data_IF_981609164854
#
_entry.id   IF_981609164854
#
_cell.length_a   1.000
_cell.length_b   1.000
_cell.length_c   1.000
_cell.angle_alpha   90.00
_cell.angle_beta   90.00
_cell.angle_gamma   90.00
#
_symmetry.space_group_name_H-M   'P 1'
#
loop_
_entity.id
_entity.type
_entity.pdbx_description
1 polymer ?
#
# COMPACT_ATOMS: atom_id res chain seq x y z
N UNK A 1 -0.14 -16.56 -34.81
CA UNK A 1 -0.97 -16.46 -34.20
C UNK A 1 -1.31 -16.53 -33.09
N UNK A 2 -1.79 -15.56 -31.99
CA UNK A 2 -2.28 -16.27 -30.72
C UNK A 2 -2.85 -16.95 -30.65
N UNK A 3 -3.26 -18.34 -30.25
CA UNK A 3 -4.10 -19.23 -29.98
C UNK A 3 -5.16 -18.35 -29.11
N UNK A 4 -5.94 -17.33 -29.99
CA UNK A 4 -6.63 -16.36 -28.65
C UNK A 4 -8.29 -17.80 -28.74
N UNK A 5 -7.72 -18.68 -27.81
CA UNK A 5 -8.79 -19.35 -27.87
C UNK A 5 -10.16 -18.83 -26.25
N UNK A 6 -11.25 -18.38 -26.53
CA UNK A 6 -12.25 -17.57 -26.14
C UNK A 6 -12.11 -18.99 -24.88
N UNK A 7 -12.37 -18.97 -23.64
CA UNK A 7 -13.37 -19.72 -22.88
C UNK A 7 -14.55 -19.90 -23.26
N UNK A 8 -14.97 -21.01 -22.78
CA UNK A 8 -16.01 -21.64 -23.44
C UNK A 8 -17.64 -21.04 -22.72
N UNK A 9 -17.33 -20.30 -21.02
CA UNK A 9 -17.83 -19.60 -20.67
C UNK A 9 -17.64 -18.73 -19.95
N UNK A 10 -18.11 -17.37 -19.76
CA UNK A 10 -18.17 -16.28 -18.61
C UNK A 10 -17.88 -17.22 -17.63
N UNK A 11 -16.35 -16.58 -16.62
CA UNK A 11 -16.16 -16.96 -15.31
C UNK A 11 -18.11 -16.09 -14.41
N UNK A 12 -18.69 -16.60 -13.57
CA UNK A 12 -19.68 -15.83 -12.61
C UNK A 12 -18.98 -15.17 -11.81
N UNK A 13 -19.45 -14.08 -11.83
CA UNK A 13 -18.95 -13.52 -10.35
C UNK A 13 -19.95 -13.89 -8.94
N UNK A 14 -19.11 -13.79 -7.68
CA UNK A 14 -19.40 -14.25 -6.92
C UNK A 14 -20.46 -13.34 -6.55
N UNK A 15 -21.64 -13.38 -5.47
CA UNK A 15 -22.71 -12.58 -4.82
C UNK A 15 -21.66 -11.88 -3.82
N UNK A 16 -21.97 -10.29 -3.42
CA UNK A 16 -21.12 -9.69 -2.67
C UNK A 16 -21.65 -9.74 -1.09
N UNK A 17 -20.85 -10.90 -0.40
CA UNK A 17 -21.58 -10.97 0.91
C UNK A 17 -21.01 -9.78 2.26
N UNK A 18 -20.31 -9.09 2.06
CA UNK A 18 -20.74 -8.07 2.71
C UNK A 18 -19.35 -7.03 2.43
N UNK A 19 -19.56 -5.71 2.54
CA UNK A 19 -18.90 -4.29 1.85
C UNK A 19 -17.85 -4.29 2.49
N UNK A 20 -17.24 -3.72 2.34
CA UNK A 20 -15.68 -3.70 2.91
C UNK A 20 -15.50 -1.78 2.66
N UNK A 21 -15.28 -1.55 3.92
CA UNK A 21 -15.19 0.06 4.39
C UNK A 21 -13.86 0.32 5.20
N UNK A 22 -12.62 0.79 4.59
CA UNK A 22 -11.58 1.15 5.20
C UNK A 22 -11.60 2.24 6.31
N UNK A 23 -12.52 3.12 6.06
CA UNK A 23 -12.46 4.44 6.55
C UNK A 23 -11.41 5.41 7.00
N UNK A 24 -10.85 5.64 8.07
CA UNK A 24 -9.62 6.30 8.34
C UNK A 24 -8.25 5.24 8.44
N UNK A 25 -7.13 5.62 6.93
CA UNK A 25 -5.75 4.78 7.56
C UNK A 25 -5.68 5.65 8.83
N UNK A 26 -4.67 5.31 9.41
CA UNK A 26 -3.89 6.51 10.49
C UNK A 26 -2.24 5.72 10.47
N UNK A 27 -1.87 5.19 10.01
CA UNK A 27 -0.42 4.66 10.29
C UNK A 27 -0.03 3.39 8.45
N UNK A 28 1.28 3.86 8.44
CA UNK A 28 1.76 2.52 7.89
C UNK A 28 2.73 1.56 8.06
N UNK A 29 2.75 0.27 8.00
CA UNK A 29 3.98 -0.46 8.20
C UNK A 29 4.68 -1.20 7.39
N UNK A 30 5.85 -0.14 7.28
CA UNK A 30 6.71 -0.56 6.28
C UNK A 30 7.79 -1.43 6.41
N UNK A 31 7.95 -2.39 5.02
CA UNK A 31 8.48 -2.87 5.16
C UNK A 31 9.68 -3.30 3.71
N UNK A 32 10.99 -4.03 3.24
CA UNK A 32 11.40 -4.48 2.31
C UNK A 32 10.13 -5.26 1.76
N UNK A 33 10.21 -5.59 0.90
CA UNK A 33 9.73 -6.73 -0.51
C UNK A 33 10.78 -8.32 0.15
N UNK A 34 9.97 -9.32 0.71
CA UNK A 34 10.73 -10.81 0.67
C UNK A 34 10.20 -11.75 -0.01
N UNK A 35 11.05 -12.41 -0.53
CA UNK A 35 10.84 -13.84 -1.05
C UNK A 35 10.25 -14.62 -0.48
N UNK A 36 10.24 -14.60 0.75
CA UNK A 36 8.99 -15.24 1.61
C UNK A 36 8.48 -14.61 2.52
N UNK A 37 7.20 -14.70 2.66
CA UNK A 37 6.40 -14.02 3.10
C UNK A 37 6.79 -13.83 5.01
N UNK A 38 6.74 -12.82 5.08
CA UNK A 38 7.01 -12.75 6.85
C UNK A 38 6.06 -12.85 7.41
N UNK A 39 4.77 -13.54 6.87
CA UNK A 39 3.72 -14.15 7.67
C UNK A 39 3.66 -15.56 7.30
N UNK A 40 2.92 -16.78 8.32
CA UNK A 40 3.09 -17.60 7.48
C UNK A 40 1.81 -18.08 7.03
N UNK A 41 0.86 -17.33 7.85
CA UNK A 41 -1.27 -17.39 7.78
C UNK A 41 -1.17 -15.92 8.39
N UNK A 42 -2.76 -15.92 7.61
CA UNK A 42 -3.51 -15.08 8.60
C UNK A 42 -3.74 -14.65 10.64
N UNK A 43 -3.74 -16.17 10.50
CA UNK A 43 -3.54 -16.72 12.32
C UNK A 43 -1.88 -16.04 12.76
N UNK A 44 -1.01 -16.12 12.03
CA UNK A 44 -0.02 -15.65 12.31
C UNK A 44 -0.36 -13.75 12.89
N UNK A 45 -0.57 -13.32 11.94
CA UNK A 45 -0.86 -11.94 11.75
C UNK A 45 -2.08 -11.48 13.17
N UNK A 46 -2.70 -12.51 13.08
CA UNK A 46 -3.80 -11.56 14.08
C UNK A 46 -2.52 -12.13 15.29
N UNK A 47 -1.62 -12.39 15.80
CA UNK A 47 -0.94 -12.93 17.03
C UNK A 47 0.03 -11.33 17.21
N UNK A 48 0.23 -10.81 18.59
CA UNK A 48 1.10 -9.85 18.83
C UNK A 48 2.60 -10.33 18.83
N UNK A 49 2.94 -11.19 19.29
CA UNK A 49 3.97 -11.91 19.17
C UNK A 49 4.57 -12.17 17.51
N UNK A 50 3.59 -12.50 16.96
CA UNK A 50 4.41 -12.72 15.15
C UNK A 50 4.82 -11.10 14.62
N UNK A 51 4.14 -9.87 15.07
CA UNK A 51 4.30 -8.39 14.86
C UNK A 51 5.59 -8.25 15.91
N UNK A 52 5.36 -8.31 16.97
CA UNK A 52 6.93 -7.64 17.69
C UNK A 52 8.30 -8.80 17.55
N UNK A 53 8.29 -9.66 17.05
CA UNK A 53 9.29 -10.17 16.55
C UNK A 53 10.14 -9.45 15.31
N UNK A 54 9.08 -9.21 13.90
CA UNK A 54 9.36 -8.11 13.03
C UNK A 54 9.37 -6.68 13.62
N UNK A 55 8.97 -6.46 14.28
CA UNK A 55 9.55 -4.64 14.77
C UNK A 55 10.70 -4.70 15.42
N UNK A 56 10.93 -5.69 16.33
CA UNK A 56 12.84 -5.56 16.83
C UNK A 56 13.78 -6.22 15.81
N UNK A 57 13.36 -7.03 14.85
CA UNK A 57 14.42 -7.23 13.65
C UNK A 57 15.32 -6.52 13.20
N UNK A 58 16.81 -6.71 13.25
CA UNK A 58 17.59 -5.87 12.90
C UNK A 58 18.49 -6.28 11.32
N UNK A 59 17.49 -7.01 10.95
CA UNK A 59 17.50 -7.60 9.15
C UNK A 59 16.62 -6.98 8.26
N UNK A 60 16.48 -7.27 7.27
CA UNK A 60 16.10 -7.20 5.85
C UNK A 60 13.94 -7.16 6.06
N UNK A 61 13.86 -8.00 7.27
CA UNK A 61 12.73 -8.80 7.93
C UNK A 61 11.92 -7.38 8.53
N UNK A 62 12.87 -6.15 9.39
CA UNK A 62 12.44 -5.38 10.29
C UNK A 62 11.20 -4.86 9.25
N UNK A 63 10.09 -4.51 10.22
CA UNK A 63 8.36 -3.67 9.95
C UNK A 63 9.61 -2.70 10.48
N UNK A 64 8.34 -1.37 10.40
CA UNK A 64 8.71 0.05 11.12
C UNK A 64 7.32 0.92 10.94
N UNK A 65 6.54 1.03 12.06
CA UNK A 65 5.73 1.87 11.90
C UNK A 65 5.87 3.65 11.46
N UNK A 66 4.73 3.89 10.81
CA UNK A 66 5.10 5.21 10.55
C UNK A 66 4.40 5.98 11.95
N UNK A 67 5.00 7.36 11.68
CA UNK A 67 3.79 8.11 13.42
C UNK A 67 2.08 8.20 12.68
N UNK A 68 2.02 8.20 13.15
CA UNK A 68 -0.11 8.71 12.99
C UNK A 68 -0.19 9.71 11.95
N UNK A 69 -0.25 9.56 11.15
CA UNK A 69 -0.71 10.75 10.29
C UNK A 69 -2.47 10.99 9.72
N UNK A 70 -1.86 12.06 8.85
CA UNK A 70 -4.15 12.72 8.88
C UNK A 70 -4.27 12.32 7.39
N UNK A 71 -4.85 12.65 6.88
CA UNK A 71 -5.33 13.79 5.52
C UNK A 71 -5.10 12.73 4.19
N UNK A 72 -4.82 11.23 4.30
CA UNK A 72 -4.77 9.92 3.56
C UNK A 72 -5.47 10.19 2.62
N UNK A 73 -5.24 9.75 1.15
CA UNK A 73 -5.70 9.75 -0.12
C UNK A 73 -5.17 9.12 -0.90
N UNK A 74 -5.93 8.05 -1.38
CA UNK A 74 -5.80 7.13 -2.51
C UNK A 74 -6.38 7.46 -3.57
N UNK A 75 -5.97 8.09 -4.34
CA UNK A 75 -6.86 7.98 -5.76
C UNK A 75 -7.55 7.49 -6.34
N UNK A 76 -8.20 7.11 -7.49
CA UNK A 76 -8.27 6.30 -8.13
C UNK A 76 -7.13 6.05 -9.43
N UNK A 77 -7.02 4.69 -9.96
CA UNK A 77 -6.46 4.65 -10.87
C UNK A 77 -7.30 4.63 -12.09
N UNK A 78 -5.95 5.78 -13.71
CA UNK A 78 -7.05 5.80 -14.53
C UNK A 78 -6.40 4.87 -15.72
N UNK A 79 -7.80 4.30 -16.51
CA UNK A 79 -7.56 3.61 -17.22
C UNK A 79 -6.53 4.01 -18.31
N UNK A 80 -5.35 3.19 -19.56
CA UNK A 80 -4.93 3.25 -20.29
C UNK A 80 -5.35 2.61 -21.59
N UNK A 81 -5.10 3.56 -22.88
CA UNK A 81 -5.36 3.02 -24.17
C UNK A 81 -4.34 3.03 -25.15
N UNK A 82 -3.98 1.90 -25.68
CA UNK A 82 -3.29 2.64 -26.94
C UNK A 82 -4.06 2.62 -28.20
N UNK A 83 -3.07 3.41 -28.84
CA UNK A 83 -3.54 3.29 -30.64
C UNK A 83 -5.44 3.99 -30.38
N UNK A 84 -6.07 4.18 -29.42
CA UNK A 84 -7.31 4.87 -30.09
C UNK A 84 -7.34 6.08 -30.84
N UNK A 85 -8.32 5.97 -31.36
CA UNK A 85 -8.79 7.32 -32.81
C UNK A 85 -7.23 6.95 -33.51
N UNK A 86 -6.25 6.47 -33.42
CA UNK A 86 -5.55 6.25 -34.14
C UNK A 86 -5.60 5.47 -35.74
N UNK A 87 -4.90 5.66 -36.65
CA UNK A 87 -5.32 4.52 -37.95
C UNK A 87 -4.50 3.10 -38.03
N UNK A 88 -3.88 2.85 -36.90
CA UNK A 88 -3.36 2.07 -36.21
C UNK A 88 -3.95 0.76 -35.77
N UNK A 89 -5.30 0.91 -35.05
CA UNK A 89 -5.95 -0.19 -34.40
C UNK A 89 -7.71 0.40 -35.94
N UNK A 90 -7.91 -0.96 -35.71
CA UNK A 90 -8.98 -1.66 -36.24
C UNK A 90 -10.09 -0.41 -35.90
N UNK A 91 -10.93 0.39 -37.01
CA UNK A 91 -11.96 1.53 -36.66
C UNK A 91 -11.75 2.21 -35.57
N UNK A 92 -10.32 2.30 -35.22
CA UNK A 92 -9.93 3.16 -34.11
C UNK A 92 -10.22 3.33 -32.91
N UNK A 93 -10.78 1.53 -32.92
CA UNK A 93 -10.94 1.25 -31.52
C UNK A 93 -9.57 1.04 -30.46
N UNK A 94 -9.30 1.70 -29.79
CA UNK A 94 -7.76 1.39 -29.68
C UNK A 94 -7.39 -0.14 -28.07
N UNK A 95 -6.46 -0.46 -27.96
CA UNK A 95 -6.36 -1.67 -26.87
C UNK A 95 -6.28 -1.18 -25.64
N UNK A 96 -7.05 -1.56 -24.48
CA UNK A 96 -6.85 -1.29 -22.94
C UNK A 96 -5.53 -1.71 -23.06
N UNK A 97 -4.30 -1.18 -22.04
CA UNK A 97 -3.33 -1.28 -21.47
C UNK A 97 -3.03 -1.53 -20.44
N UNK A 98 -3.74 -1.03 -19.38
CA UNK A 98 -3.74 -1.19 -18.42
C UNK A 98 -3.86 -0.14 -17.65
N UNK A 99 -3.37 0.20 -16.11
CA UNK A 99 -3.92 1.43 -15.25
C UNK A 99 -2.72 2.41 -15.23
N UNK A 100 -3.01 3.75 -14.81
CA UNK A 100 -1.76 4.16 -14.59
C UNK A 100 -1.42 3.96 -12.77
N UNK A 101 -0.01 4.52 -12.41
CA UNK A 101 0.17 4.39 -10.82
C UNK A 101 -0.17 5.05 -10.15
N UNK A 102 -0.75 5.15 -8.63
CA UNK A 102 -1.94 6.20 -8.34
C UNK A 102 -0.75 6.95 -7.07
N UNK A 103 -0.89 7.91 -7.17
CA UNK A 103 0.08 8.76 -5.99
C UNK A 103 -1.02 8.59 -4.55
N UNK A 104 -0.97 7.61 -3.70
CA UNK A 104 -1.10 8.22 -2.69
C UNK A 104 -0.54 9.67 -1.52
N UNK A 105 -1.21 10.22 -1.05
CA UNK A 105 -0.72 11.27 -0.31
C UNK A 105 -1.30 11.51 1.00
N UNK A 106 -0.91 11.89 2.32
CA UNK A 106 -0.99 12.74 3.48
C UNK A 106 -0.31 13.32 3.94
N UNK A 107 0.03 13.60 5.65
CA UNK A 107 -0.02 14.38 6.58
C UNK A 107 0.32 14.64 7.65
N UNK A 108 1.40 14.40 7.79
CA UNK A 108 2.38 14.32 9.41
C UNK A 108 1.79 15.74 10.25
N UNK A 109 1.35 15.64 11.18
CA UNK A 109 0.91 16.97 11.89
C UNK A 109 2.45 16.76 12.92
N UNK A 110 2.80 17.94 13.23
CA UNK A 110 3.82 18.09 14.46
C UNK A 110 5.13 17.61 14.70
N UNK A 111 5.54 16.72 12.60
CA UNK A 111 6.33 16.03 13.20
C UNK A 111 8.27 16.76 13.97
N UNK A 112 8.71 16.26 14.47
CA UNK A 112 9.91 16.44 14.69
C UNK A 112 10.89 16.51 13.75
N UNK A 113 12.39 17.15 13.30
CA UNK A 113 13.08 17.51 12.47
C UNK A 113 13.99 16.03 12.19
N UNK A 114 14.23 15.25 13.48
CA UNK A 114 14.85 14.07 13.32
C UNK A 114 13.67 13.16 12.76
N UNK A 115 12.51 12.75 13.54
CA UNK A 115 11.81 11.68 12.77
C UNK A 115 11.60 12.10 11.62
N UNK A 116 10.95 13.15 11.12
CA UNK A 116 11.05 13.96 9.77
C UNK A 116 12.77 13.53 8.79
N UNK A 117 13.44 13.55 9.57
CA UNK A 117 15.06 13.24 8.69
C UNK A 117 14.64 11.44 8.26
N UNK A 118 14.38 11.11 9.34
CA UNK A 118 14.52 9.71 9.82
C UNK A 118 13.41 8.80 8.72
N UNK A 119 12.23 9.56 8.33
CA UNK A 119 11.35 9.26 7.60
C UNK A 119 11.98 9.21 6.39
N UNK A 120 12.82 10.43 6.32
CA UNK A 120 13.31 10.71 4.44
C UNK A 120 14.26 9.56 4.10
N UNK A 121 14.74 8.75 4.99
CA UNK A 121 15.75 7.79 4.51
C UNK A 121 14.39 6.72 3.53
N UNK A 122 13.63 6.72 3.55
CA UNK A 122 12.72 5.76 3.21
C UNK A 122 12.40 5.96 1.37
N UNK A 123 12.73 7.39 0.93
CA UNK A 123 12.93 8.01 -0.34
C UNK A 123 13.99 7.14 -0.96
N UNK A 124 14.94 6.99 -0.77
CA UNK A 124 15.90 6.16 -1.21
C UNK A 124 16.01 4.57 -1.39
N UNK A 125 15.14 4.29 -0.29
CA UNK A 125 14.76 2.59 0.02
C UNK A 125 13.17 2.31 -1.06
N UNK A 126 12.73 3.39 -1.48
CA UNK A 126 11.59 2.83 -2.45
C UNK A 126 11.65 3.60 -3.71
N UNK A 127 13.11 3.87 -3.86
CA UNK A 127 13.15 3.81 -5.39
C UNK A 127 12.74 3.08 -6.83
N UNK A 128 12.00 3.73 -7.84
CA UNK A 128 11.78 2.63 -8.43
C UNK A 128 12.41 1.97 -9.28
N UNK A 129 12.54 0.94 -9.50
CA UNK A 129 13.39 -0.63 -9.44
C UNK A 129 14.55 -0.88 -8.85
N UNK A 130 14.15 -0.79 -7.60
CA UNK A 130 14.69 -1.40 -6.49
C UNK A 130 14.24 -2.74 -5.85
N UNK A 131 14.99 -3.82 -6.33
CA UNK A 131 14.98 -5.05 -5.41
C UNK A 131 15.81 -5.60 -4.48
N UNK A 132 15.43 -5.95 -3.32
CA UNK A 132 13.84 -5.90 -3.19
C UNK A 132 13.38 -4.13 -3.28
N UNK A 133 11.87 -4.28 -3.73
CA UNK A 133 11.20 -3.22 -3.28
C UNK A 133 10.68 -3.03 -1.89
N UNK A 134 9.84 -2.14 -1.80
CA UNK A 134 9.04 -1.52 -0.59
C UNK A 134 7.82 -2.33 -1.06
N UNK A 135 7.32 -2.58 0.27
CA UNK A 135 5.99 -3.03 1.14
C UNK A 135 5.31 -2.35 2.22
N UNK A 136 3.95 -1.66 2.08
CA UNK A 136 3.27 -1.33 3.26
C UNK A 136 2.35 -2.10 3.66
N UNK A 137 1.62 -2.76 5.23
CA UNK A 137 0.78 -2.77 5.73
C UNK A 137 -0.15 -1.21 6.05
N UNK A 138 -1.49 -1.35 5.83
CA UNK A 138 -2.36 -0.22 6.19
C UNK A 138 -2.87 -0.63 7.24
N UNK A 139 -2.12 0.67 8.50
CA UNK A 139 -3.23 0.09 9.80
C UNK A 139 -4.07 1.41 9.48
N UNK A 140 -5.92 0.71 9.92
CA UNK A 140 -7.11 1.41 10.22
C UNK A 140 -7.16 1.99 11.82
N UNK A 141 -7.77 3.20 11.40
CA UNK A 141 -8.04 3.55 13.13
C UNK A 141 -8.76 2.99 13.60
N UNK A 142 -9.29 1.87 13.62
CA UNK A 142 -10.40 0.56 14.48
C UNK A 142 -9.58 -0.38 14.46
N UNK A 143 -7.81 -0.28 14.45
CA UNK A 143 -6.84 -1.29 14.63
C UNK A 143 -7.19 -2.68 13.81
N UNK A 144 -7.81 -2.55 12.50
CA UNK A 144 -7.39 -3.34 11.47
C UNK A 144 -6.31 -3.02 10.57
N UNK A 145 -6.21 -4.07 9.84
CA UNK A 145 -4.80 -4.21 9.51
C UNK A 145 -5.09 -4.51 8.01
N UNK A 146 -4.78 -3.45 6.75
CA UNK A 146 -5.15 -3.85 5.28
C UNK A 146 -3.52 -4.47 4.96
N UNK A 147 -3.57 -5.93 4.31
CA UNK A 147 -2.81 -6.43 3.34
C UNK A 147 -2.94 -7.00 2.22
N UNK A 148 -1.68 -7.66 1.24
CA UNK A 148 -2.64 -8.14 0.28
C UNK A 148 -2.01 -9.70 0.44
N UNK A 149 -3.01 -10.15 -0.47
CA UNK A 149 -3.26 -11.80 -0.25
C UNK A 149 -2.81 -12.41 -1.71
N UNK A 150 -1.87 -13.42 -2.35
CA UNK A 150 -1.38 -14.13 -3.43
C UNK A 150 -2.42 -14.85 -3.74
N UNK A 151 -3.54 -14.29 -5.02
CA UNK A 151 -4.41 -15.58 -5.03
C UNK A 151 -3.90 -16.96 -5.76
N UNK A 152 -2.78 -17.39 -6.00
CA UNK A 152 -2.21 -18.27 -6.35
C UNK A 152 -1.02 -18.87 -5.29
N UNK A 153 -0.74 -18.36 -4.47
CA UNK A 153 0.09 -18.79 -3.31
C UNK A 153 -0.67 -19.01 -2.24
N UNK A 154 -1.21 -18.22 -1.87
CA UNK A 154 -1.66 -17.63 -0.36
C UNK A 154 -0.75 -17.30 0.16
N UNK A 155 0.46 -16.70 -0.23
CA UNK A 155 1.17 -15.77 0.63
C UNK A 155 0.76 -14.28 0.66
N UNK A 156 0.86 -13.98 2.28
CA UNK A 156 0.74 -12.58 2.69
C UNK A 156 1.66 -11.84 2.42
N UNK A 157 1.57 -10.41 2.00
CA UNK A 157 2.43 -9.57 1.77
C UNK A 157 1.90 -8.34 1.91
N UNK A 158 2.83 -7.32 2.35
CA UNK A 158 2.32 -6.12 1.69
C UNK A 158 1.60 -5.41 0.89
N UNK A 159 1.57 -4.32 0.72
CA UNK A 159 1.29 -3.65 -0.62
C UNK A 159 1.98 -2.95 -1.43
N UNK A 160 2.70 -3.05 -2.74
CA UNK A 160 3.92 -2.61 -2.67
C UNK A 160 3.72 -1.53 -3.13
N UNK A 161 5.04 -0.38 -2.90
CA UNK A 161 4.84 0.81 -3.09
C UNK A 161 6.09 1.54 -3.91
N UNK A 162 6.16 2.35 -4.08
CA UNK A 162 7.55 3.56 -4.75
C UNK A 162 7.40 4.84 -4.30
N UNK A 163 8.68 5.35 -4.48
CA UNK A 163 9.07 6.96 -4.84
C UNK A 163 8.15 7.20 -3.18
N UNK A 164 8.59 6.99 -1.70
CA UNK A 164 7.94 7.41 -0.95
C UNK A 164 8.83 8.85 -1.13
N UNK A 165 8.01 9.79 -0.45
CA UNK A 165 8.95 11.28 -0.12
C UNK A 165 7.94 12.01 0.95
N UNK A 166 8.99 12.81 1.41
CA UNK A 166 8.86 14.04 2.87
C UNK A 166 8.83 15.37 2.35
N UNK A 167 7.71 15.73 2.07
CA UNK A 167 7.84 17.15 1.65
C UNK A 167 8.56 17.83 2.96
N UNK A 168 8.96 19.50 2.65
CA UNK A 168 9.29 20.44 3.62
C UNK A 168 8.26 20.56 4.62
N UNK A 169 8.42 21.18 5.88
CA UNK A 169 7.60 22.02 6.76
C UNK A 169 6.56 22.65 6.46
N UNK A 170 5.94 22.42 5.93
CA UNK A 170 4.46 23.44 5.80
C UNK A 170 4.10 24.53 6.94
N UNK A 171 4.00 25.97 6.98
CA UNK A 171 3.85 27.11 7.89
C UNK A 171 2.41 27.77 7.40
N UNK A 172 1.45 27.55 7.74
CA UNK A 172 1.02 28.24 8.05
C UNK A 172 0.04 29.37 8.75
N UNK A 173 1.06 29.88 9.76
CA UNK A 173 1.29 30.73 10.43
C UNK A 173 0.78 30.87 11.72
N UNK A 174 -0.16 31.51 12.60
CA UNK A 174 -0.57 31.82 13.67
C UNK A 174 -1.97 30.76 14.49
N UNK A 175 -1.25 29.86 14.81
CA UNK A 175 -2.41 29.19 15.51
C UNK A 175 -2.77 27.42 14.41
N UNK A 176 -1.87 27.72 13.12
CA UNK A 176 -1.94 26.63 12.73
C UNK A 176 -1.10 25.70 12.86
N UNK A 177 -1.24 24.15 12.57
CA UNK A 177 -0.44 23.14 13.20
C UNK A 177 0.68 23.48 12.31
N UNK A 178 1.78 22.67 12.48
CA UNK A 178 3.24 22.60 11.85
C UNK A 178 2.62 21.02 10.91
N UNK A 179 2.82 21.14 9.64
CA UNK A 179 2.67 19.67 8.62
C UNK A 179 3.79 19.60 8.13
N UNK A 180 3.72 18.24 7.64
CA UNK A 180 4.79 17.78 6.46
C UNK A 180 4.00 16.97 5.55
N UNK A 181 3.60 17.42 4.62
CA UNK A 181 2.71 16.45 3.23
C UNK A 181 4.04 15.11 3.41
N UNK A 182 3.45 13.77 3.24
CA UNK A 182 3.94 13.12 2.18
C UNK A 182 3.26 12.30 1.48
N UNK A 183 4.34 11.26 0.70
CA UNK A 183 3.24 10.25 -0.35
C UNK A 183 4.28 9.45 -1.30
N UNK A 184 3.52 8.29 -1.90
CA UNK A 184 3.69 7.26 -2.22
C UNK A 184 3.00 6.67 -3.32
N UNK A 185 3.66 5.76 -4.13
CA UNK A 185 3.39 5.59 -5.44
C UNK A 185 2.98 4.15 -5.17
N UNK A 186 1.40 4.01 -5.59
CA UNK A 186 0.96 2.61 -6.00
C UNK A 186 1.14 1.79 -6.91
N UNK A 187 1.23 1.16 -7.82
CA UNK A 187 0.88 0.01 -8.72
C UNK A 187 -0.47 0.49 -9.28
N UNK A 188 -0.54 0.47 -10.37
CA UNK A 188 -1.80 0.57 -11.47
C UNK A 188 -2.32 -1.11 -10.77
N UNK A 189 -3.77 -0.65 -10.70
CA UNK A 189 -4.23 -2.18 -9.91
C UNK A 189 -3.86 -2.50 -8.27
N UNK A 190 -3.64 -1.98 -7.76
CA UNK A 190 -2.92 -2.14 -6.21
C UNK A 190 -3.91 -2.41 -5.46
N UNK A 191 -5.31 -2.01 -5.91
CA UNK A 191 -6.42 -2.88 -4.68
C UNK A 191 -6.81 -4.23 -4.94
N UNK A 192 -6.29 -5.00 -5.75
CA UNK A 192 -6.00 -6.23 -6.30
C UNK A 192 -5.74 -7.41 -5.13
N UNK A 193 -6.43 -8.02 -4.77
CA UNK A 193 -6.53 -8.87 -3.48
C UNK A 193 -6.10 -8.57 -2.19
N UNK A 194 -6.46 -7.38 -2.22
CA UNK A 194 -6.67 -6.78 -0.44
C UNK A 194 -7.71 -7.47 0.44
N UNK A 195 -7.32 -7.93 1.27
CA UNK A 195 -7.79 -8.50 2.18
C UNK A 195 -7.85 -7.77 3.89
N UNK A 196 -8.76 -7.49 4.65
CA UNK A 196 -8.51 -6.87 5.60
C UNK A 196 -8.48 -7.73 6.92
N UNK A 197 -7.72 -7.34 7.87
CA UNK A 197 -7.33 -8.68 9.36
C UNK A 197 -7.62 -7.78 10.05
N UNK A 198 -8.85 -8.28 11.55
CA UNK A 198 -8.98 -7.92 12.84
C UNK A 198 -7.71 -8.97 13.02
N UNK A 199 -6.70 -8.01 14.08
CA UNK A 199 -5.86 -8.85 14.94
C UNK A 199 -6.92 -8.73 16.01
N UNK A 200 -6.35 -10.03 17.28
CA UNK A 200 -6.60 -10.48 18.45
C UNK A 200 -6.60 -9.08 19.48
N UNK A 201 -5.46 -8.43 19.34
CA UNK A 201 -4.89 -7.22 19.86
C UNK A 201 -5.42 -5.29 19.56
N UNK A 202 -5.92 -4.66 19.86
CA UNK A 202 -5.34 -3.64 19.48
C UNK A 202 -3.66 -2.95 18.80
N UNK A 203 -4.33 -3.22 17.61
CA UNK A 203 -2.94 -3.25 16.84
C UNK A 203 -2.13 -1.31 16.55
N UNK A 204 -3.90 -0.63 17.07
CA UNK A 204 -2.93 0.85 16.83
C UNK A 204 -2.09 1.41 17.64
N UNK A 205 -2.11 0.78 19.05
CA UNK A 205 -1.97 0.87 20.47
C UNK A 205 -0.65 -0.03 20.58
N UNK A 206 -0.60 -1.07 20.19
CA UNK A 206 0.66 -2.06 20.95
C UNK A 206 1.35 -2.26 19.74
N UNK A 207 1.51 -1.74 18.20
CA UNK A 207 2.41 -1.54 17.25
C UNK A 207 3.42 -0.58 17.30
N UNK A 208 2.90 0.53 18.48
CA UNK A 208 3.95 1.54 18.46
C UNK A 208 5.83 1.13 18.91
N UNK A 209 6.31 1.39 17.81
CA UNK A 209 7.76 1.83 18.03
C UNK A 209 8.14 2.43 19.17
#
# INVERSE_FOLDING_TARGET
>A
MANCVRPDAIASISKVACAVHFYQMCALLLQRAQDTPSFANEAAMKTLAAWSALLTADDGTKIVKTPEFAGFQIPGSEPQYAEQNTNNSIDGLGYFTGFNSVQAKGQFIGLPSDIRTQLATYQEESAAGLDPGMTAYILLNDGRIVYQKDPTSSAIGGIPFTNFYMASLKLDGFKANNTNDFGLSLPGDWDKNLQVLTPSFNARLKLAA
#
